data_IF_780068165447
#
_entry.id   IF_780068165447
#
_cell.length_a   1.000
_cell.length_b   1.000
_cell.length_c   1.000
_cell.angle_alpha   90.00
_cell.angle_beta   90.00
_cell.angle_gamma   90.00
#
_symmetry.space_group_name_H-M   'P 1'
#
loop_
_entity.id
_entity.type
_entity.pdbx_description
1 polymer ?
#
# COMPACT_ATOMS: atom_id res chain seq x y z
N UNK A 1 -38.09 22.79 12.21
CA UNK A 1 -36.88 21.84 11.18
C UNK A 1 -37.23 20.70 12.12
N UNK A 2 -37.63 19.63 10.95
CA UNK A 2 -38.09 18.50 11.42
C UNK A 2 -37.19 17.72 11.83
N UNK A 3 -37.12 16.79 13.49
CA UNK A 3 -36.09 16.28 13.93
C UNK A 3 -35.99 14.99 13.10
N UNK A 4 -36.59 14.11 12.11
CA UNK A 4 -36.06 13.20 11.21
C UNK A 4 -34.93 13.35 10.19
N UNK A 5 -34.91 14.80 10.06
CA UNK A 5 -34.15 15.15 8.76
C UNK A 5 -32.60 15.11 9.28
N UNK A 6 -32.46 15.23 10.92
CA UNK A 6 -31.20 15.54 11.79
C UNK A 6 -30.76 14.07 12.03
N UNK A 7 -31.63 13.08 12.37
CA UNK A 7 -31.06 11.64 12.54
C UNK A 7 -30.48 11.27 10.80
N UNK A 8 -30.78 11.49 9.71
CA UNK A 8 -30.57 10.98 8.67
C UNK A 8 -29.59 11.54 7.87
N UNK A 9 -28.90 12.73 8.58
CA UNK A 9 -27.79 13.17 8.40
C UNK A 9 -26.57 12.99 9.10
N UNK A 10 -26.78 12.93 9.90
CA UNK A 10 -25.93 11.66 11.16
C UNK A 10 -25.61 10.07 10.69
N UNK A 11 -26.26 9.72 10.33
CA UNK A 11 -25.90 8.29 9.85
C UNK A 11 -25.07 8.19 8.82
N UNK A 12 -25.22 8.98 7.57
CA UNK A 12 -24.76 8.92 6.19
C UNK A 12 -23.52 9.55 6.15
N UNK A 13 -23.18 10.63 7.17
CA UNK A 13 -21.72 11.45 7.48
C UNK A 13 -21.13 10.18 8.29
N UNK A 14 -22.10 9.36 9.02
CA UNK A 14 -21.01 8.42 10.11
C UNK A 14 -20.30 7.14 9.05
N UNK A 15 -21.19 6.62 8.25
CA UNK A 15 -21.10 5.47 7.63
C UNK A 15 -20.02 5.84 6.40
N UNK A 16 -19.92 6.82 5.54
CA UNK A 16 -19.19 7.71 4.89
C UNK A 16 -17.58 8.30 5.08
N UNK A 17 -17.50 8.22 6.75
CA UNK A 17 -16.62 8.68 7.08
C UNK A 17 -15.50 7.58 7.80
N UNK A 18 -16.46 6.36 8.03
CA UNK A 18 -15.83 4.80 8.38
C UNK A 18 -15.04 4.05 7.30
N UNK A 19 -15.90 4.33 6.18
CA UNK A 19 -15.56 3.39 4.74
C UNK A 19 -14.96 4.70 4.31
N UNK A 20 -14.44 5.50 4.30
CA UNK A 20 -12.94 6.49 2.78
C UNK A 20 -12.11 6.09 4.13
N UNK A 21 -12.03 6.13 5.17
CA UNK A 21 -11.08 5.92 6.32
C UNK A 21 -10.25 4.34 6.60
N UNK A 22 -11.06 3.36 5.71
CA UNK A 22 -10.44 2.05 6.28
C UNK A 22 -9.90 1.71 4.51
N UNK A 23 -11.13 2.15 3.45
CA UNK A 23 -10.29 1.61 2.16
C UNK A 23 -8.90 2.71 1.91
N UNK A 24 -9.33 4.36 2.19
CA UNK A 24 -7.83 4.74 2.34
C UNK A 24 -6.69 4.89 3.07
N UNK A 25 -7.06 3.60 4.00
CA UNK A 25 -5.76 3.27 5.12
C UNK A 25 -5.04 1.89 4.59
N UNK A 26 -5.76 1.22 3.84
CA UNK A 26 -5.44 -0.22 3.28
C UNK A 26 -4.63 0.04 1.92
N UNK A 27 -5.53 0.65 1.41
CA UNK A 27 -4.84 1.35 -0.02
C UNK A 27 -3.18 2.04 0.02
N UNK A 28 -3.71 3.21 1.16
CA UNK A 28 -2.40 3.48 1.63
C UNK A 28 -1.37 2.55 2.09
N UNK A 29 -1.20 1.22 2.79
CA UNK A 29 -0.62 0.88 3.12
C UNK A 29 -0.42 -0.18 1.96
N UNK A 30 -0.88 -0.66 1.60
CA UNK A 30 -0.41 -1.35 0.08
C UNK A 30 0.82 -1.11 -0.36
N UNK A 31 -0.02 0.51 -1.54
CA UNK A 31 1.27 1.23 -2.32
C UNK A 31 2.26 1.47 -1.61
N UNK A 32 2.42 1.63 -0.13
CA UNK A 32 3.39 1.91 0.63
C UNK A 32 4.31 1.06 0.87
N UNK A 33 4.13 0.09 1.11
CA UNK A 33 4.95 -1.30 1.16
C UNK A 33 5.49 -1.43 -0.02
N UNK A 34 4.85 -1.79 -1.21
CA UNK A 34 5.15 -2.15 -2.17
C UNK A 34 6.42 -1.05 -2.73
N UNK A 35 5.72 0.27 -2.56
CA UNK A 35 6.72 1.39 -3.24
C UNK A 35 7.98 1.02 -2.35
N UNK A 36 8.25 0.74 -1.05
CA UNK A 36 9.74 0.81 0.24
C UNK A 36 10.00 -0.30 -0.43
N UNK A 37 9.02 -1.71 -0.91
CA UNK A 37 9.85 -2.92 -0.89
C UNK A 37 10.78 -2.36 -2.43
N UNK A 38 9.83 -1.81 -3.31
CA UNK A 38 11.25 -1.34 -4.69
C UNK A 38 11.68 -0.67 -4.44
N UNK A 39 11.90 0.86 -3.43
CA UNK A 39 13.40 1.42 -3.20
C UNK A 39 14.49 0.50 -2.57
N UNK A 40 13.44 -0.49 -1.44
CA UNK A 40 14.78 -1.27 -0.79
C UNK A 40 15.23 -2.33 -1.68
N UNK A 41 14.81 -2.32 -2.86
CA UNK A 41 15.22 -3.30 -3.93
C UNK A 41 16.98 -2.74 -4.55
N UNK A 42 16.49 -1.11 -4.88
CA UNK A 42 17.37 -0.30 -5.95
C UNK A 42 18.08 -0.12 -4.97
N UNK A 43 17.98 -0.12 -4.01
CA UNK A 43 19.02 0.68 -2.74
C UNK A 43 20.19 -0.68 -2.69
N UNK A 44 19.56 -1.89 -2.47
CA UNK A 44 20.34 -2.93 -2.18
C UNK A 44 21.35 -2.97 -3.26
N UNK A 45 21.20 -2.89 -4.49
CA UNK A 45 21.55 -3.12 -5.69
C UNK A 45 22.37 -2.23 -5.95
N UNK A 46 22.01 -0.63 -5.61
CA UNK A 46 23.00 0.15 -5.87
C UNK A 46 24.04 0.24 -4.61
N UNK A 47 23.96 0.22 -3.60
CA UNK A 47 24.81 -0.37 -2.42
C UNK A 47 25.37 -1.44 -2.56
N UNK A 48 25.27 -2.59 -2.46
CA UNK A 48 25.95 -3.63 -2.38
C UNK A 48 26.44 -4.25 -3.87
N UNK A 49 25.65 -3.51 -5.12
CA UNK A 49 26.16 -4.00 -6.21
C UNK A 49 26.08 -5.54 -6.79
N UNK A 50 25.02 -5.64 -5.69
CA UNK A 50 24.24 -7.20 -6.29
C UNK A 50 23.04 -6.97 -6.83
N UNK A 51 22.83 -8.64 -7.19
CA UNK A 51 21.48 -8.39 -8.71
C UNK A 51 20.36 -8.36 -7.74
N UNK A 52 19.45 -7.70 -9.19
CA UNK A 52 17.72 -7.77 -8.43
C UNK A 52 17.51 -8.89 -7.60
N UNK A 53 17.74 -10.19 -8.01
CA UNK A 53 17.51 -11.42 -7.40
C UNK A 53 17.85 -11.62 -6.29
N UNK A 54 19.27 -11.13 -5.68
CA UNK A 54 20.08 -11.41 -4.64
C UNK A 54 19.28 -10.14 -4.07
N UNK A 55 18.88 -9.21 -4.05
CA UNK A 55 18.49 -8.08 -3.21
C UNK A 55 16.83 -8.32 -2.90
N UNK A 56 16.37 -8.97 -3.92
CA UNK A 56 14.78 -9.18 -3.67
C UNK A 56 14.58 -10.57 -2.61
N UNK A 57 15.61 -12.07 -2.87
CA UNK A 57 16.18 -12.75 -1.34
C UNK A 57 16.32 -11.73 -0.25
N UNK A 58 17.07 -10.98 -0.42
CA UNK A 58 17.34 -10.39 0.99
C UNK A 58 16.57 -9.67 1.46
N UNK A 59 15.70 -8.88 0.99
CA UNK A 59 14.06 -8.61 1.01
C UNK A 59 12.81 -9.78 1.51
N UNK A 60 13.17 -11.10 1.09
CA UNK A 60 11.91 -12.05 1.90
C UNK A 60 11.38 -11.87 0.56
N UNK A 61 11.58 -11.57 -0.52
CA UNK A 61 10.06 -11.30 -1.73
C UNK A 61 10.32 -12.63 -2.00
N UNK A 62 9.03 -13.69 -2.17
CA UNK A 62 8.40 -14.61 -2.86
C UNK A 62 8.56 -14.20 -4.25
N UNK A 63 8.81 -15.39 -5.05
CA UNK A 63 9.11 -15.37 -6.28
C UNK A 63 7.85 -14.96 -6.94
N UNK A 64 6.52 -15.36 -6.74
CA UNK A 64 5.17 -15.07 -7.49
C UNK A 64 5.35 -13.31 -7.75
N UNK A 65 5.70 -12.80 -6.97
CA UNK A 65 5.74 -11.38 -6.27
C UNK A 65 7.15 -10.88 -7.50
N UNK A 66 8.09 -11.26 -8.05
CA UNK A 66 9.45 -10.73 -8.46
C UNK A 66 9.14 -10.21 -9.86
N UNK A 67 8.29 -10.84 -10.60
CA UNK A 67 8.22 -10.27 -11.81
C UNK A 67 6.97 -9.05 -11.95
N UNK A 68 6.67 -8.70 -10.70
CA UNK A 68 5.92 -7.18 -10.76
C UNK A 68 6.80 -6.28 -10.76
N UNK A 69 8.13 -6.76 -9.20
CA UNK A 69 9.24 -5.76 -9.01
C UNK A 69 10.47 -5.83 -10.29
N UNK A 70 10.57 -7.06 -10.62
CA UNK A 70 11.34 -6.48 -12.24
C UNK A 70 11.40 -6.30 -13.38
N UNK A 71 9.54 -5.84 -13.30
CA UNK A 71 9.37 -4.71 -14.53
C UNK A 71 9.40 -3.23 -13.83
N UNK A 72 9.04 -3.12 -12.76
CA UNK A 72 9.68 -1.93 -12.25
C UNK A 72 10.93 -1.28 -11.86
N UNK A 73 12.13 -2.55 -11.86
CA UNK A 73 13.22 -1.62 -11.83
C UNK A 73 14.22 -0.98 -12.92
#
# INVERSE_FOLDING_TARGET
MCRVMEELYNEGVAEGREEGREEGREEGREEGAEAERLRGIKSLIQSLGITADAAMNALGIDQEQRPKYLALL
#
